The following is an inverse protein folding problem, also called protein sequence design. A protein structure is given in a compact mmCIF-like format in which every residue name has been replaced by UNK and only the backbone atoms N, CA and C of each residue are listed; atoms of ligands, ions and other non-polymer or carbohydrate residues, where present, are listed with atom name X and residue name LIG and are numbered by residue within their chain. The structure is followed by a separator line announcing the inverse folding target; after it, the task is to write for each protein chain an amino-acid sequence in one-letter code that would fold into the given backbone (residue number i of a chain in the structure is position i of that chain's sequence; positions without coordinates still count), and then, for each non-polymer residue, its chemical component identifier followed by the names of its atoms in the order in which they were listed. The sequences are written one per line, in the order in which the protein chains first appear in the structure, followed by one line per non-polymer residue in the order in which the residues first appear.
data_IF_434002582912
#
_entry.id   IF_434002582912
#
_cell.length_a   1.000
_cell.length_b   1.000
_cell.length_c   1.000
_cell.angle_alpha   90.00
_cell.angle_beta   90.00
_cell.angle_gamma   90.00
#
_symmetry.space_group_name_H-M   'P 1'
#
loop_
_entity.id
_entity.type
_entity.pdbx_description
1 polymer ?
#
# COMPACT_ATOMS: atom_id res chain seq x y z
N UNK A 1 -43.19 6.41 -16.55
CA UNK A 1 -41.91 6.87 -16.77
C UNK A 1 -41.86 8.32 -16.37
N UNK A 2 -42.41 9.28 -16.80
CA UNK A 2 -42.61 10.73 -15.93
C UNK A 2 -42.52 11.22 -14.75
N UNK A 3 -42.92 10.06 -14.09
CA UNK A 3 -43.37 10.11 -12.30
C UNK A 3 -41.57 9.44 -11.72
N UNK A 4 -41.68 8.69 -12.17
CA UNK A 4 -40.45 7.83 -12.11
C UNK A 4 -39.29 8.45 -11.72
N UNK A 5 -38.83 9.10 -12.99
CA UNK A 5 -37.84 10.33 -13.40
C UNK A 5 -38.06 11.26 -12.23
N UNK A 6 -39.01 11.90 -12.20
CA UNK A 6 -39.33 12.91 -11.27
C UNK A 6 -38.94 12.39 -9.80
N UNK A 7 -39.95 11.66 -9.10
CA UNK A 7 -38.94 11.11 -7.50
C UNK A 7 -37.84 10.93 -7.76
N UNK A 8 -36.59 9.74 -8.78
CA UNK A 8 -35.31 10.11 -8.46
C UNK A 8 -34.70 11.45 -9.12
N UNK A 9 -35.34 12.54 -9.46
CA UNK A 9 -34.39 13.84 -9.21
C UNK A 9 -34.82 14.36 -7.67
N UNK A 10 -36.00 14.57 -7.50
CA UNK A 10 -35.55 14.85 -6.25
C UNK A 10 -35.60 13.78 -5.54
N UNK A 11 -34.76 12.34 -4.59
CA UNK A 11 -33.75 12.59 -4.17
C UNK A 11 -32.72 12.79 -4.11
N UNK A 12 -31.98 12.77 -5.63
CA UNK A 12 -30.49 13.73 -5.99
C UNK A 12 -30.77 15.09 -4.79
N UNK A 13 -31.51 16.33 -5.93
CA UNK A 13 -32.00 17.45 -4.86
C UNK A 13 -31.78 17.01 -3.63
N UNK A 14 -32.95 16.43 -2.99
CA UNK A 14 -32.79 16.19 -1.63
C UNK A 14 -31.48 15.93 -0.81
N UNK A 15 -30.83 14.72 -1.21
CA UNK A 15 -29.20 14.74 -0.79
C UNK A 15 -28.27 15.49 -0.96
N UNK A 16 -28.43 16.33 -1.83
CA UNK A 16 -27.87 17.41 -2.05
C UNK A 16 -27.71 18.76 -1.21
N UNK A 17 -29.06 19.02 -1.49
CA UNK A 17 -29.53 20.32 -0.29
C UNK A 17 -28.85 19.72 1.66
N UNK A 18 -29.70 18.73 1.54
CA UNK A 18 -29.35 17.84 3.05
C UNK A 18 -27.54 17.74 3.26
N UNK A 19 -27.14 17.68 2.34
CA UNK A 19 -25.60 17.61 2.54
C UNK A 19 -24.64 19.18 2.37
N UNK A 20 -25.55 20.21 1.62
CA UNK A 20 -25.39 21.34 1.54
C UNK A 20 -24.30 21.93 1.08
N UNK A 21 -24.16 20.64 -0.59
CA UNK A 21 -23.38 20.54 -1.85
C UNK A 21 -23.94 20.19 -2.98
N UNK A 22 -24.02 21.57 -3.99
CA UNK A 22 -25.31 21.23 -5.17
C UNK A 22 -24.14 20.82 -6.32
N UNK A 23 -22.68 20.31 -6.21
CA UNK A 23 -22.20 19.82 -7.29
C UNK A 23 -22.09 18.21 -6.86
N UNK A 24 -22.81 17.60 -5.28
CA UNK A 24 -22.96 16.53 -5.21
C UNK A 24 -24.09 15.61 -6.30
N UNK A 25 -24.94 16.83 -6.50
CA UNK A 25 -26.71 16.44 -7.62
C UNK A 25 -25.68 15.39 -8.72
N UNK A 26 -24.33 16.50 -9.82
CA UNK A 26 -23.86 15.90 -10.50
C UNK A 26 -23.58 14.26 -10.12
N UNK A 27 -22.59 13.92 -9.68
CA UNK A 27 -22.23 12.80 -9.25
C UNK A 27 -23.45 11.66 -8.56
N UNK A 28 -24.41 12.33 -8.55
CA UNK A 28 -25.62 11.19 -7.97
C UNK A 28 -26.31 10.37 -9.00
N UNK A 29 -26.76 11.64 -9.94
CA UNK A 29 -27.15 11.87 -11.66
C UNK A 29 -25.83 10.43 -12.08
N UNK A 30 -24.99 10.76 -12.57
CA UNK A 30 -23.86 9.50 -12.72
C UNK A 30 -24.04 8.59 -12.54
N UNK A 31 -23.82 8.14 -11.08
CA UNK A 31 -24.15 6.94 -10.10
C UNK A 31 -25.62 6.49 -10.57
N UNK A 32 -26.96 7.05 -10.66
CA UNK A 32 -27.91 6.59 -11.25
C UNK A 32 -27.62 6.21 -12.58
N UNK A 33 -26.95 7.10 -13.45
CA UNK A 33 -26.91 6.17 -15.20
C UNK A 33 -25.90 4.93 -15.17
N UNK A 34 -24.91 4.61 -14.22
CA UNK A 34 -23.90 3.94 -14.49
C UNK A 34 -24.44 2.34 -13.34
N UNK A 35 -25.87 2.43 -12.57
CA UNK A 35 -25.90 1.56 -11.70
C UNK A 35 -27.63 1.57 -11.53
N UNK A 36 -27.71 0.09 -11.99
CA UNK A 36 -29.31 -0.34 -12.00
C UNK A 36 -30.21 0.13 -10.92
N UNK A 37 -30.87 1.08 -10.73
CA UNK A 37 -31.54 1.60 -9.41
C UNK A 37 -32.31 0.73 -8.99
N UNK A 38 -32.88 -0.68 -9.41
CA UNK A 38 -33.40 -1.86 -8.56
C UNK A 38 -32.50 -2.49 -7.97
N UNK A 39 -31.39 -2.51 -7.79
CA UNK A 39 -30.24 -2.96 -7.28
C UNK A 39 -29.42 -1.60 -6.25
N UNK A 40 -29.21 -0.77 -7.10
CA UNK A 40 -28.80 -0.07 -6.33
C UNK A 40 -29.35 1.88 -6.00
N UNK A 41 -30.63 1.47 -5.67
CA UNK A 41 -31.74 2.62 -5.44
C UNK A 41 -31.14 4.14 -4.21
N UNK A 42 -30.61 5.10 -4.96
CA UNK A 42 -30.52 6.60 -4.18
C UNK A 42 -31.62 6.82 -2.90
N UNK A 43 -32.69 6.07 -2.76
CA UNK A 43 -33.91 6.12 -1.58
C UNK A 43 -33.07 4.99 -0.79
N UNK A 44 -32.06 4.50 -0.39
CA UNK A 44 -31.58 3.31 0.10
C UNK A 44 -30.84 4.17 0.48
N UNK A 45 -30.19 4.48 0.01
CA UNK A 45 -28.70 5.45 -0.09
C UNK A 45 -29.43 6.78 1.11
N UNK A 46 -30.12 7.73 0.74
CA UNK A 46 -31.04 8.50 1.47
C UNK A 46 -31.68 8.31 2.78
N UNK A 47 -32.52 7.01 2.81
CA UNK A 47 -32.53 6.27 4.32
C UNK A 47 -31.62 6.27 5.09
N UNK A 48 -30.80 5.17 4.71
CA UNK A 48 -29.63 4.88 5.40
C UNK A 48 -28.75 6.23 5.95
N UNK A 49 -28.31 6.99 5.07
CA UNK A 49 -27.56 8.21 5.79
C UNK A 49 -28.31 9.13 6.64
N UNK A 50 -29.53 9.51 6.64
CA UNK A 50 -30.76 9.84 6.95
C UNK A 50 -30.34 9.20 8.92
N UNK A 51 -29.91 7.86 9.24
CA UNK A 51 -29.67 7.25 10.25
C UNK A 51 -28.68 7.77 11.04
N UNK A 52 -27.57 8.28 10.03
CA UNK A 52 -26.32 8.48 10.54
C UNK A 52 -26.27 10.29 10.86
N UNK A 53 -27.18 10.57 10.33
CA UNK A 53 -27.42 12.11 10.56
C UNK A 53 -27.60 12.80 11.83
N UNK A 54 -26.87 14.22 12.54
CA UNK A 54 -27.15 14.33 13.66
C UNK A 54 -27.20 16.06 13.70
N UNK A 55 -27.82 16.74 14.30
CA UNK A 55 -27.82 18.28 14.19
C UNK A 55 -26.91 18.90 14.66
N UNK A 56 -26.48 19.66 14.08
CA UNK A 56 -25.67 20.76 13.55
C UNK A 56 -24.06 19.56 13.12
N UNK A 57 -24.05 19.03 12.31
CA UNK A 57 -23.01 18.20 11.40
C UNK A 57 -22.43 19.68 10.71
N UNK A 58 -21.13 19.66 9.89
CA UNK A 58 -20.87 19.81 9.52
C UNK A 58 -20.81 19.45 7.75
N UNK A 59 -20.91 20.31 6.67
CA UNK A 59 -20.89 19.13 5.12
C UNK A 59 -20.07 18.42 5.32
N UNK A 60 -19.11 18.92 5.50
CA UNK A 60 -17.60 17.63 5.97
C UNK A 60 -18.10 16.06 6.12
N UNK A 61 -18.81 16.16 7.64
CA UNK A 61 -19.46 15.51 8.49
C UNK A 61 -20.57 14.75 7.90
N UNK A 62 -21.36 15.27 7.11
CA UNK A 62 -22.09 14.81 6.36
C UNK A 62 -22.44 14.40 4.87
N UNK A 63 -20.90 14.64 4.39
CA UNK A 63 -20.30 13.69 3.62
C UNK A 63 -20.04 12.43 3.67
N UNK A 64 -18.80 12.32 4.86
CA UNK A 64 -18.69 11.32 5.82
C UNK A 64 -19.71 10.03 5.81
N UNK A 65 -20.53 10.51 6.20
CA UNK A 65 -21.61 10.15 6.98
C UNK A 65 -22.48 9.60 5.86
N UNK A 66 -22.82 10.28 4.16
CA UNK A 66 -23.38 9.81 2.98
C UNK A 66 -22.18 8.50 2.48
N UNK A 67 -20.93 8.96 2.73
CA UNK A 67 -20.17 7.43 2.32
C UNK A 67 -20.29 6.38 2.77
N UNK A 68 -20.24 6.51 4.42
CA UNK A 68 -20.27 5.64 4.95
C UNK A 68 -21.58 4.66 5.01
N UNK A 69 -22.69 5.32 4.47
CA UNK A 69 -24.07 4.77 4.61
C UNK A 69 -24.02 3.72 3.02
N UNK A 70 -23.49 4.25 2.01
CA UNK A 70 -22.68 3.73 1.02
C UNK A 70 -22.13 2.23 1.03
N UNK A 71 -21.21 2.50 2.30
CA UNK A 71 -20.42 1.60 2.25
C UNK A 71 -21.12 0.05 3.09
N UNK A 72 -21.74 0.53 4.17
CA UNK A 72 -22.71 -0.34 5.04
C UNK A 72 -24.07 -1.23 4.18
N UNK A 73 -24.02 0.18 2.91
CA UNK A 73 -24.95 -0.85 1.99
C UNK A 73 -24.70 -2.03 1.08
N UNK A 74 -23.10 -2.33 1.16
CA UNK A 74 -22.52 -3.33 0.56
C UNK A 74 -22.78 -4.50 0.68
N UNK A 75 -23.35 -5.75 0.34
CA UNK A 75 -24.03 -6.88 0.71
C UNK A 75 -23.58 -7.87 -0.61
N UNK A 76 -23.32 -9.13 -0.33
CA UNK A 76 -23.41 -10.18 -0.98
C UNK A 76 -24.03 -9.95 -2.93
N UNK A 77 -24.99 -9.68 -2.73
CA UNK A 77 -26.36 -9.59 -3.31
C UNK A 77 -26.53 -8.28 -4.31
N UNK A 78 -25.72 -6.79 -3.75
CA UNK A 78 -25.39 -5.72 -3.94
C UNK A 78 -23.88 -5.18 -3.62
N UNK A 79 -23.05 -6.12 -3.87
CA UNK A 79 -21.53 -5.94 -3.46
C UNK A 79 -20.66 -4.58 -4.57
N UNK A 80 -21.26 -3.74 -5.85
CA UNK A 80 -20.98 -2.45 -6.43
C UNK A 80 -21.40 -1.08 -5.30
N UNK A 81 -21.85 -1.14 -4.56
CA UNK A 81 -21.99 -0.31 -3.72
C UNK A 81 -20.73 0.25 -2.86
N UNK A 82 -19.63 -1.00 -2.59
CA UNK A 82 -18.27 0.03 -2.58
C UNK A 82 -17.85 1.05 -4.11
N UNK A 83 -18.05 1.06 -4.84
CA UNK A 83 -17.67 1.81 -6.27
C UNK A 83 -18.74 3.16 -6.16
N UNK A 84 -20.05 2.90 -5.38
CA UNK A 84 -20.88 4.09 -5.35
C UNK A 84 -20.19 5.03 -4.11
N UNK A 85 -19.64 4.24 -2.96
CA UNK A 85 -19.16 5.09 -1.81
C UNK A 85 -17.50 5.33 -2.51
N UNK A 86 -16.86 4.69 -3.15
CA UNK A 86 -15.96 5.41 -3.86
C UNK A 86 -15.77 6.71 -4.71
N UNK A 87 -16.96 7.44 -5.29
CA UNK A 87 -17.25 8.35 -6.30
C UNK A 87 -17.66 8.79 -5.07
N UNK A 88 -18.56 9.37 -4.47
CA UNK A 88 -18.21 9.80 -3.28
C UNK A 88 -17.35 10.38 -2.02
N UNK A 89 -16.57 9.28 -1.69
CA UNK A 89 -15.19 9.65 -1.35
C UNK A 89 -13.76 10.39 -2.37
N UNK A 90 -14.41 9.89 -3.33
CA UNK A 90 -13.35 11.00 -4.67
C UNK A 90 -13.89 12.26 -4.82
N UNK A 91 -15.09 12.47 -4.92
CA UNK A 91 -16.13 13.95 -4.99
C UNK A 91 -15.75 14.53 -3.76
N UNK A 92 -15.41 14.45 -2.61
CA UNK A 92 -15.29 14.79 -1.43
C UNK A 92 -13.62 15.39 -1.50
N UNK A 93 -12.45 14.20 -1.43
CA UNK A 93 -11.40 14.66 -1.69
C UNK A 93 -11.26 15.58 -2.90
N UNK A 94 -11.44 15.36 -3.97
CA UNK A 94 -10.92 16.09 -5.35
C UNK A 94 -11.20 17.46 -5.00
N UNK A 95 -12.76 17.76 -4.10
CA UNK A 95 -12.95 19.06 -4.06
C UNK A 95 -12.19 19.79 -2.78
N UNK A 96 -11.65 19.37 -1.97
CA UNK A 96 -10.69 19.80 -0.98
C UNK A 96 -9.55 19.84 -1.77
N UNK A 97 -9.25 18.83 -2.27
CA UNK A 97 -7.85 18.80 -2.96
C UNK A 97 -7.54 20.11 -4.05
N UNK A 98 -8.45 20.00 -4.57
CA UNK A 98 -8.86 21.48 -5.70
C UNK A 98 -8.48 22.92 -4.66
N UNK A 99 -9.50 23.36 -3.56
CA UNK A 99 -9.40 24.36 -2.90
C UNK A 99 -8.20 24.27 -2.25
N UNK A 100 -7.22 23.57 -1.67
CA UNK A 100 -6.10 23.74 -1.33
C UNK A 100 -4.88 23.98 -2.27
N UNK A 101 -4.95 23.80 -3.53
CA UNK A 101 -4.62 24.41 -4.65
C UNK A 101 -4.89 26.02 -4.72
N UNK A 102 -5.97 25.94 -4.93
CA UNK A 102 -6.49 27.50 -5.42
C UNK A 102 -6.13 28.61 -4.22
N UNK A 103 -6.45 27.86 -2.90
CA UNK A 103 -5.52 28.46 -1.49
C UNK A 103 -4.53 29.05 -1.67
N UNK A 104 -3.65 27.90 -2.20
CA UNK A 104 -1.77 28.16 -2.33
C UNK A 104 -1.22 28.93 -3.35
N UNK A 105 -2.33 29.23 -4.61
CA UNK A 105 -2.08 30.09 -5.46
C UNK A 105 -0.90 29.70 -6.86
N UNK A 106 -1.28 28.06 -6.25
CA UNK A 106 -0.43 26.74 -7.33
C UNK A 106 -1.28 26.07 -8.77
N UNK A 107 -0.70 26.60 -9.87
CA UNK A 107 -1.90 26.11 -11.32
C UNK A 107 -1.16 25.36 -11.72
N UNK A 108 -1.82 24.03 -12.15
CA UNK A 108 -0.97 23.29 -13.20
C UNK A 108 -0.26 22.17 -12.83
N UNK A 109 0.33 20.91 -13.18
CA UNK A 109 1.19 19.82 -12.51
C UNK A 109 2.60 20.27 -12.43
N UNK A 110 2.89 21.07 -13.51
CA UNK A 110 4.80 21.43 -13.01
C UNK A 110 4.71 22.62 -11.63
N UNK A 111 3.43 23.10 -11.40
CA UNK A 111 3.94 24.28 -10.24
C UNK A 111 3.47 23.57 -8.90
N UNK A 112 2.66 22.21 -9.12
CA UNK A 112 2.29 21.34 -7.94
C UNK A 112 3.81 20.63 -7.87
N UNK A 113 4.22 20.22 -8.76
CA UNK A 113 5.65 19.02 -8.66
C UNK A 113 6.22 20.13 -7.85
N UNK A 114 6.87 21.48 -8.15
CA UNK A 114 8.14 22.35 -8.17
C UNK A 114 7.44 22.34 -6.44
N UNK A 115 6.41 23.44 -6.23
CA UNK A 115 6.06 23.27 -4.61
C UNK A 115 6.09 21.78 -3.87
N UNK A 116 5.94 20.74 -4.30
CA UNK A 116 5.92 19.46 -3.22
C UNK A 116 7.55 19.32 -3.18
N UNK A 117 8.34 19.48 -4.19
CA UNK A 117 9.95 18.90 -4.35
C UNK A 117 10.56 20.44 -3.50
N UNK A 118 10.28 21.52 -3.17
CA UNK A 118 10.78 22.80 -2.38
C UNK A 118 10.34 22.38 -0.65
N UNK A 119 9.30 21.56 -0.47
CA UNK A 119 8.68 21.13 0.51
C UNK A 119 9.50 19.67 0.71
N UNK A 120 10.32 19.38 0.28
CA UNK A 120 11.20 17.95 0.20
C UNK A 120 10.17 16.57 0.27
N UNK A 121 8.59 16.87 -0.42
CA UNK A 121 7.95 15.60 -0.29
C UNK A 121 8.14 15.06 -1.61
N UNK A 122 8.61 15.41 -3.14
CA UNK A 122 8.85 14.96 -4.13
C UNK A 122 10.19 14.94 -4.62
N UNK A 123 10.58 14.31 -5.26
CA UNK A 123 12.21 14.13 -5.83
C UNK A 123 12.26 15.19 -6.65
N UNK A 124 13.21 15.90 -6.47
CA UNK A 124 14.15 16.86 -7.48
C UNK A 124 14.68 16.51 -8.35
N UNK A 125 14.80 14.99 -8.63
CA UNK A 125 15.58 14.15 -9.76
C UNK A 125 14.72 14.05 -11.18
N UNK A 126 12.95 14.29 -10.80
CA UNK A 126 11.89 14.45 -11.69
C UNK A 126 12.49 15.46 -12.39
N UNK A 127 12.47 17.11 -12.09
CA UNK A 127 12.14 18.10 -12.27
C UNK A 127 13.50 18.24 -12.89
N UNK A 128 14.87 17.80 -12.25
CA UNK A 128 16.12 17.88 -13.24
C UNK A 128 15.83 17.25 -14.44
N UNK A 129 15.18 15.79 -14.69
CA UNK A 129 15.19 15.00 -15.97
C UNK A 129 14.25 15.80 -16.92
N UNK A 130 13.28 15.91 -16.36
CA UNK A 130 11.95 16.76 -17.56
C UNK A 130 11.95 18.24 -17.39
N UNK A 131 11.61 18.91 -18.65
CA UNK A 131 11.38 20.10 -18.62
C UNK A 131 9.91 20.39 -18.54
N UNK A 132 9.85 21.58 -18.05
CA UNK A 132 8.41 22.46 -18.21
C UNK A 132 7.22 21.66 -18.79
N UNK A 133 7.80 22.13 -20.36
CA UNK A 133 7.41 21.67 -21.79
C UNK A 133 6.81 20.30 -21.08
N UNK A 134 7.91 19.02 -21.16
CA UNK A 134 7.40 17.77 -21.00
C UNK A 134 6.17 17.62 -19.39
N UNK A 135 6.68 18.01 -18.76
CA UNK A 135 5.70 17.91 -17.84
C UNK A 135 4.15 18.43 -17.88
N UNK A 136 3.84 19.67 -18.67
CA UNK A 136 2.77 20.66 -19.26
C UNK A 136 2.10 19.27 -19.95
N UNK A 137 2.70 18.79 -21.02
CA UNK A 137 2.14 18.10 -22.00
C UNK A 137 1.63 16.21 -21.18
N UNK A 138 2.38 16.01 -20.25
CA UNK A 138 2.43 14.49 -19.36
C UNK A 138 0.90 15.26 -18.51
N UNK A 139 0.50 16.46 -18.23
CA UNK A 139 -0.54 16.94 -17.28
C UNK A 139 -1.89 16.39 -18.48
N UNK A 140 -1.29 16.85 -19.42
CA UNK A 140 -2.76 16.45 -20.90
C UNK A 140 -3.21 14.76 -20.70
N UNK A 141 -2.01 14.24 -20.13
CA UNK A 141 -2.48 12.54 -20.16
C UNK A 141 -3.38 12.15 -18.72
N UNK A 142 -3.89 12.91 -17.99
CA UNK A 142 -4.71 12.43 -17.08
C UNK A 142 -5.75 12.49 -17.43
N UNK A 143 -6.57 11.44 -16.53
CA UNK A 143 -8.00 11.15 -17.42
C UNK A 143 -8.44 10.49 -15.52
N UNK A 144 -9.68 11.47 -15.17
CA UNK A 144 -9.71 11.66 -13.75
C UNK A 144 -11.21 11.02 -13.75
N UNK A 145 -11.75 10.45 -14.95
CA UNK A 145 -13.07 8.94 -15.22
C UNK A 145 -12.30 7.88 -14.60
N UNK A 146 -11.00 7.49 -14.63
CA UNK A 146 -10.58 6.62 -14.25
C UNK A 146 -10.55 6.21 -13.02
N UNK A 147 -10.67 7.36 -12.35
CA UNK A 147 -10.83 7.06 -10.46
C UNK A 147 -12.47 6.52 -10.31
N UNK A 148 -13.07 6.23 -11.86
CA UNK A 148 -14.59 5.54 -11.05
C UNK A 148 -13.88 3.81 -11.12
N UNK A 149 -13.39 2.99 -11.87
CA UNK A 149 -12.42 2.04 -11.55
C UNK A 149 -12.52 1.52 -9.80
N UNK A 150 -12.19 2.39 -9.21
CA UNK A 150 -11.85 1.95 -7.90
C UNK A 150 -13.01 1.78 -6.54
N UNK A 151 -12.90 0.56 -6.00
CA UNK A 151 -13.57 0.14 -4.93
C UNK A 151 -13.34 1.39 -3.75
N UNK A 152 -14.21 1.61 -2.72
CA UNK A 152 -14.49 1.78 -1.73
C UNK A 152 -12.64 1.78 -0.72
N UNK A 153 -12.41 0.78 -0.60
CA UNK A 153 -11.74 -0.16 0.18
C UNK A 153 -10.25 0.38 -0.57
N UNK A 154 -9.76 0.11 -2.09
CA UNK A 154 -8.58 0.59 -2.47
C UNK A 154 -8.80 1.98 -3.06
N UNK A 155 -9.60 3.25 -2.90
CA UNK A 155 -9.24 4.22 -3.04
C UNK A 155 -8.71 4.85 -1.40
N UNK A 156 -9.13 4.58 -0.79
CA UNK A 156 -9.50 4.93 0.98
C UNK A 156 -7.97 4.57 1.12
N UNK A 157 -7.21 3.59 1.07
CA UNK A 157 -6.09 2.88 1.36
C UNK A 157 -4.87 3.64 0.10
N UNK A 158 -4.84 3.93 -1.09
CA UNK A 158 -4.38 4.70 -1.79
C UNK A 158 -4.43 6.37 -1.27
N UNK A 159 -5.37 7.04 -0.96
CA UNK A 159 -5.38 8.30 -0.22
C UNK A 159 -4.60 8.25 1.37
N UNK A 160 -4.74 7.04 1.98
CA UNK A 160 -4.18 7.03 3.38
C UNK A 160 -2.70 6.67 3.37
N UNK A 161 -2.31 5.66 2.25
CA UNK A 161 -0.88 5.11 2.10
C UNK A 161 0.30 5.54 1.34
N UNK A 162 -0.35 5.71 -0.36
CA UNK A 162 0.01 5.83 -0.96
C UNK A 162 0.56 7.26 -1.82
N UNK A 163 -0.31 7.61 -1.91
CA UNK A 163 -0.46 9.40 -2.50
C UNK A 163 0.41 10.42 -1.47
N UNK A 164 1.20 11.31 -2.08
CA UNK A 164 2.22 12.35 -1.32
C UNK A 164 1.32 12.83 -0.49
N UNK A 165 1.46 13.45 0.65
CA UNK A 165 0.95 13.40 2.27
C UNK A 165 1.73 14.83 2.89
N UNK A 166 0.70 15.79 3.35
CA UNK A 166 1.73 16.85 4.28
C UNK A 166 2.02 16.02 5.43
N UNK A 167 2.76 16.91 6.11
CA UNK A 167 3.29 16.43 7.60
C UNK A 167 2.02 15.93 8.60
N UNK A 168 1.25 16.91 8.53
CA UNK A 168 -0.70 16.15 8.83
C UNK A 168 -1.34 15.37 8.36
N UNK A 169 -0.59 14.62 7.68
CA UNK A 169 -0.94 12.83 6.66
C UNK A 169 -2.43 13.68 5.88
N UNK A 170 -1.93 15.16 5.38
CA UNK A 170 -3.21 15.50 4.33
C UNK A 170 -2.80 14.92 2.93
N UNK A 171 -3.27 14.44 1.92
CA UNK A 171 -3.52 14.32 0.60
C UNK A 171 -2.93 15.34 -0.09
N UNK A 172 -2.31 15.04 -0.70
CA UNK A 172 -1.63 16.19 -1.69
C UNK A 172 -1.78 15.85 -3.17
N UNK A 173 -2.09 14.77 -3.57
CA UNK A 173 -1.79 14.73 -4.94
C UNK A 173 -3.17 13.64 -5.49
N UNK A 174 -3.46 13.75 -6.22
CA UNK A 174 -5.02 12.93 -7.36
C UNK A 174 -4.20 11.40 -7.15
N UNK A 175 -5.37 10.28 -7.34
CA UNK A 175 -4.77 8.78 -7.58
C UNK A 175 -4.09 8.89 -9.39
N UNK A 176 -4.73 9.86 -10.23
CA UNK A 176 -4.38 10.21 -11.22
C UNK A 176 -2.98 10.59 -11.43
N UNK A 177 -2.81 11.64 -10.47
CA UNK A 177 -1.52 12.56 -10.57
C UNK A 177 -0.49 11.43 -9.62
N UNK A 178 -0.74 10.73 -8.67
CA UNK A 178 0.39 9.59 -8.28
C UNK A 178 0.61 8.75 -9.34
N UNK A 179 -0.50 8.47 -10.44
CA UNK A 179 0.09 7.08 -11.27
C UNK A 179 1.25 7.78 -12.01
N UNK A 180 0.94 8.97 -12.93
CA UNK A 180 1.57 9.87 -13.73
C UNK A 180 2.99 9.76 -12.86
N UNK A 181 2.89 10.37 -11.88
CA UNK A 181 4.51 10.79 -11.49
C UNK A 181 5.23 9.34 -10.87
N UNK A 182 4.59 8.00 -10.76
CA UNK A 182 5.20 6.63 -10.95
C UNK A 182 5.79 6.57 -12.33
N UNK A 183 5.21 6.88 -13.64
CA UNK A 183 5.05 6.69 -14.61
C UNK A 183 6.53 7.71 -15.13
N UNK A 184 6.46 9.09 -14.72
CA UNK A 184 7.63 9.83 -14.94
C UNK A 184 9.18 9.11 -13.95
N UNK A 185 8.91 8.51 -13.35
CA UNK A 185 10.14 7.83 -12.51
C UNK A 185 10.82 6.76 -13.61
N UNK A 186 9.40 5.90 -13.99
CA UNK A 186 10.11 4.66 -14.34
C UNK A 186 10.28 5.04 -15.98
N UNK A 187 9.76 6.03 -16.26
CA UNK A 187 10.67 6.46 -17.90
C UNK A 187 11.67 7.37 -18.13
N UNK A 188 12.42 7.58 -16.83
CA UNK A 188 13.07 8.83 -17.01
C UNK A 188 14.57 8.88 -17.87
N UNK A 189 14.78 7.42 -17.17
CA UNK A 189 16.17 6.96 -18.17
C UNK A 189 15.53 6.37 -19.61
N UNK A 190 14.84 6.28 -20.06
CA UNK A 190 14.29 5.95 -21.44
C UNK A 190 15.23 7.51 -22.62
N UNK A 191 16.19 6.54 -23.54
CA UNK A 191 16.68 7.42 -24.48
C UNK A 191 16.07 7.78 -25.88
N UNK A 192 14.91 7.04 -25.89
CA UNK A 192 13.84 7.66 -27.30
C UNK A 192 12.25 7.17 -26.72
N UNK A 193 11.63 8.19 -27.45
CA UNK A 193 10.21 8.51 -27.04
C UNK A 193 10.16 8.45 -25.25
N UNK A 194 11.15 9.19 -24.42
CA UNK A 194 10.42 9.11 -23.41
C UNK A 194 9.13 9.27 -22.82
N UNK A 195 8.20 10.54 -23.61
CA UNK A 195 6.96 10.81 -23.31
C UNK A 195 6.37 9.44 -23.80
N UNK A 196 6.38 8.96 -24.36
CA UNK A 196 5.52 7.86 -25.41
C UNK A 196 5.41 6.45 -24.05
N UNK A 197 6.87 6.31 -23.31
CA UNK A 197 6.78 5.62 -22.05
C UNK A 197 6.10 6.43 -21.14
N UNK A 198 6.36 7.34 -20.52
CA UNK A 198 5.18 8.07 -19.70
C UNK A 198 4.11 7.63 -19.98
N UNK A 199 3.19 8.28 -21.18
CA UNK A 199 1.99 7.87 -21.60
C UNK A 199 1.67 6.19 -21.34
N UNK A 200 2.30 5.35 -22.01
CA UNK A 200 2.18 3.85 -22.09
C UNK A 200 2.18 3.31 -20.19
N UNK A 201 3.49 3.95 -19.15
CA UNK A 201 3.35 3.59 -17.94
C UNK A 201 2.15 3.94 -17.24
N UNK A 202 2.06 5.19 -17.62
CA UNK A 202 0.55 5.79 -16.89
C UNK A 202 -0.37 5.35 -17.32
N UNK A 203 -1.15 4.84 -18.44
CA UNK A 203 -2.12 4.25 -19.06
C UNK A 203 -2.55 2.62 -18.64
N UNK A 204 -1.24 1.95 -18.38
CA UNK A 204 -1.64 0.48 -17.86
C UNK A 204 -1.69 0.91 -16.47
N UNK A 205 -1.08 1.54 -15.25
CA UNK A 205 -1.16 1.60 -14.26
C UNK A 205 -2.32 2.31 -13.80
N UNK A 206 -2.99 3.31 -14.25
CA UNK A 206 -4.47 3.94 -14.50
C UNK A 206 -5.52 3.23 -14.74
N UNK A 207 -5.65 2.41 -15.75
CA UNK A 207 -6.31 1.33 -15.88
C UNK A 207 -6.75 -0.20 -15.36
N UNK A 208 -5.85 0.06 -13.95
CA UNK A 208 -5.53 -1.01 -13.28
C UNK A 208 -5.36 -2.31 -14.19
N UNK A 209 -4.10 -2.75 -15.20
CA UNK A 209 -4.09 -3.54 -15.89
C UNK A 209 -2.85 -4.21 -15.32
N UNK A 210 -1.83 -3.21 -14.17
CA UNK A 210 -0.46 -3.90 -13.71
C UNK A 210 -0.94 -3.17 -12.33
N UNK A 211 -0.44 -3.82 -11.46
CA UNK A 211 -0.65 -3.22 -10.11
C UNK A 211 1.27 -3.57 -9.44
N UNK A 212 1.81 -2.63 -9.12
CA UNK A 212 3.44 -2.51 -8.77
C UNK A 212 3.04 -2.78 -7.35
N UNK A 213 5.29 -3.08 -6.89
CA UNK A 213 4.89 -3.56 -5.78
C UNK A 213 5.07 -2.44 -4.95
N UNK A 214 4.76 -2.69 -3.14
CA UNK A 214 4.25 -0.98 -2.27
C UNK A 214 5.68 -0.38 -2.90
N UNK A 215 6.75 -0.34 -3.03
CA UNK A 215 7.60 0.72 -2.49
C UNK A 215 7.29 1.43 -3.70
N UNK A 216 7.61 0.42 -4.98
CA UNK A 216 7.18 1.24 -6.04
C UNK A 216 6.11 2.22 -6.17
N UNK A 217 4.81 1.73 -5.61
CA UNK A 217 3.83 2.75 -5.71
C UNK A 217 4.10 3.67 -4.56
N UNK A 218 4.63 3.52 -3.89
CA UNK A 218 4.70 4.62 -2.47
C UNK A 218 6.00 5.37 -2.47
N UNK A 219 7.25 5.12 -2.88
CA UNK A 219 8.54 5.96 -2.92
C UNK A 219 8.77 6.37 -4.60
N UNK A 220 8.32 5.88 -5.83
CA UNK A 220 8.66 6.14 -7.00
C UNK A 220 9.09 7.21 -7.84
N UNK A 221 8.33 8.55 -6.91
CA UNK A 221 8.50 9.75 -7.43
C UNK A 221 8.97 10.42 -5.88
N UNK A 222 9.36 10.14 -4.56
CA UNK A 222 9.99 10.84 -3.47
C UNK A 222 10.82 11.21 -3.43
N UNK A 223 11.93 11.98 -2.88
CA UNK A 223 13.27 11.86 -2.84
C UNK A 223 14.02 10.92 -2.30
N UNK A 224 13.87 9.73 -1.20
CA UNK A 224 14.31 8.59 -1.49
C UNK A 224 12.67 7.74 -1.86
N UNK A 225 13.69 7.18 -3.02
CA UNK A 225 12.93 5.99 -4.31
C UNK A 225 13.51 4.92 -4.32
N UNK A 226 13.41 4.24 -3.01
CA UNK A 226 13.77 2.73 -3.01
C UNK A 226 12.67 1.91 -3.57
N UNK A 227 12.58 1.21 -4.36
CA UNK A 227 11.42 0.52 -5.19
C UNK A 227 11.53 -1.19 -5.04
N UNK A 228 12.36 -1.61 -4.68
CA UNK A 228 12.40 -3.10 -4.60
C UNK A 228 11.72 -3.16 -3.28
N UNK A 229 10.71 -4.32 -3.11
CA UNK A 229 10.19 -4.87 -2.00
C UNK A 229 10.74 -5.66 -1.35
N UNK A 230 11.39 -6.90 -1.90
CA UNK A 230 12.27 -7.94 -1.14
C UNK A 230 13.70 -7.84 -1.26
N UNK A 231 14.45 -8.48 -0.38
CA UNK A 231 15.59 -8.52 -0.39
C UNK A 231 16.25 -9.52 0.43
N UNK A 232 17.52 -10.68 -0.02
CA UNK A 232 18.21 -11.57 0.18
C UNK A 232 19.14 -11.48 1.12
N UNK A 233 19.38 -11.82 2.24
CA UNK A 233 20.94 -12.15 2.84
C UNK A 233 21.25 -13.51 3.32
N UNK A 234 22.54 -13.67 2.90
CA UNK A 234 23.19 -15.10 3.77
C UNK A 234 23.54 -14.66 5.02
N UNK A 235 23.17 -15.23 6.20
CA UNK A 235 23.59 -14.84 7.15
C UNK A 235 25.46 -15.56 7.73
N UNK A 236 26.49 -14.72 7.72
CA UNK A 236 27.62 -15.39 7.76
C UNK A 236 27.52 -15.93 9.49
N UNK A 237 28.41 -16.80 9.84
CA UNK A 237 28.97 -17.44 10.72
C UNK A 237 29.91 -16.74 11.59
N UNK A 238 29.84 -15.40 12.11
CA UNK A 238 30.70 -14.60 12.92
C UNK A 238 29.70 -13.69 13.91
N UNK A 239 30.28 -13.07 14.60
CA UNK A 239 29.50 -11.66 15.09
C UNK A 239 29.37 -10.59 14.71
N UNK A 240 30.38 -10.53 13.95
CA UNK A 240 30.30 -9.05 13.01
C UNK A 240 29.37 -9.12 11.84
N UNK A 241 29.51 -10.58 10.97
CA UNK A 241 28.70 -10.83 10.08
C UNK A 241 27.18 -10.83 10.17
N UNK A 242 26.86 -11.36 11.40
CA UNK A 242 24.97 -11.76 11.90
C UNK A 242 24.91 -9.94 11.82
N UNK A 243 25.76 -9.22 12.50
CA UNK A 243 24.97 -8.46 12.96
C UNK A 243 25.02 -7.56 11.96
N UNK A 244 25.89 -7.33 10.96
CA UNK A 244 25.69 -6.41 9.48
C UNK A 244 24.06 -6.94 8.65
N UNK A 245 24.31 -8.59 9.02
CA UNK A 245 22.76 -8.68 8.35
C UNK A 245 21.75 -8.35 9.15
N UNK A 246 21.37 -8.13 10.48
CA UNK A 246 20.61 -6.99 11.34
C UNK A 246 20.81 -6.08 10.71
N UNK A 247 21.81 -5.25 10.97
CA UNK A 247 21.96 -3.95 10.16
C UNK A 247 21.32 -3.19 9.20
N UNK A 248 21.99 -4.60 8.15
CA UNK A 248 20.94 -4.25 6.86
C UNK A 248 19.73 -4.47 6.90
N UNK A 249 19.05 -5.31 7.14
CA UNK A 249 17.49 -5.58 7.67
C UNK A 249 16.87 -4.47 8.06
N UNK A 250 17.87 -3.70 9.30
CA UNK A 250 17.24 -2.91 9.66
C UNK A 250 16.85 -1.86 9.46
N UNK A 251 17.89 -1.54 7.95
CA UNK A 251 18.20 -0.18 6.87
C UNK A 251 17.35 -0.27 6.11
N UNK A 252 16.87 -1.80 5.19
CA UNK A 252 15.97 -2.34 4.50
C UNK A 252 14.30 -2.04 4.88
N UNK A 253 13.99 -2.73 6.23
CA UNK A 253 12.94 -2.28 6.68
C UNK A 253 12.33 -0.89 7.25
N UNK A 254 13.53 -0.04 7.21
CA UNK A 254 13.34 1.61 7.32
C UNK A 254 12.26 2.81 6.29
N UNK A 255 13.02 1.81 5.10
CA UNK A 255 12.42 2.23 3.55
C UNK A 255 11.12 1.26 2.95
N UNK A 256 10.39 0.50 3.60
CA UNK A 256 9.69 -0.34 3.28
C UNK A 256 10.14 -1.82 2.15
N UNK A 257 11.17 -1.98 2.72
CA UNK A 257 11.27 -3.50 2.08
C UNK A 257 11.27 -4.36 3.01
N UNK A 258 10.96 -5.89 2.54
CA UNK A 258 11.25 -6.86 3.28
C UNK A 258 12.48 -7.54 2.91
N UNK A 259 12.77 -8.70 3.70
CA UNK A 259 14.46 -9.39 4.16
C UNK A 259 13.84 -10.66 4.41
N UNK A 260 14.62 -11.67 3.45
CA UNK A 260 14.58 -13.04 3.47
C UNK A 260 16.30 -13.40 4.07
N UNK A 261 16.27 -13.93 5.54
CA UNK A 261 17.72 -14.12 6.37
C UNK A 261 17.66 -15.68 6.30
N UNK A 262 18.76 -15.87 5.12
CA UNK A 262 19.65 -17.44 5.10
C UNK A 262 20.32 -17.79 6.86
N UNK A 263 20.05 -18.62 7.61
CA UNK A 263 20.63 -18.67 8.83
C UNK A 263 21.41 -20.30 8.83
N UNK A 264 21.52 -20.94 7.40
CA UNK A 264 22.02 -22.47 7.64
C UNK A 264 23.52 -22.47 7.68
N UNK A 265 24.25 -21.49 7.31
CA UNK A 265 25.52 -21.31 7.71
C UNK A 265 26.47 -20.83 9.35
N UNK A 266 25.10 -20.55 10.18
CA UNK A 266 25.18 -20.19 11.30
C UNK A 266 25.27 -21.66 12.06
N UNK A 267 26.19 -21.76 13.11
CA UNK A 267 26.16 -22.80 13.68
C UNK A 267 25.22 -23.31 14.55
N UNK A 268 24.55 -24.75 14.92
CA UNK A 268 23.58 -25.35 15.94
C UNK A 268 24.36 -24.78 17.62
N UNK A 269 23.49 -24.80 17.61
CA UNK A 269 23.44 -25.33 19.56
C UNK A 269 24.38 -26.39 19.95
N UNK A 270 25.31 -26.00 20.96
CA UNK A 270 26.36 -26.96 21.10
C UNK A 270 27.55 -27.22 20.45
N UNK A 271 27.52 -26.22 19.33
CA UNK A 271 28.76 -26.32 18.14
C UNK A 271 30.21 -25.62 19.10
N UNK A 272 31.38 -26.10 18.89
CA UNK A 272 32.44 -25.01 19.41
C UNK A 272 32.81 -24.17 18.67
N UNK A 273 32.99 -23.03 19.59
CA UNK A 273 33.72 -22.07 19.46
C UNK A 273 35.21 -21.89 19.97
N UNK A 274 36.24 -21.52 19.45
CA UNK A 274 37.32 -21.53 19.17
C UNK A 274 38.05 -22.43 20.16
N UNK A 275 37.37 -24.13 19.87
CA UNK A 275 38.14 -25.36 20.23
C UNK A 275 37.16 -25.86 21.40
N UNK A 276 36.58 -24.68 21.94
CA UNK A 276 35.43 -24.80 23.46
C UNK A 276 34.10 -26.08 22.86
N UNK A 277 34.05 -27.11 23.69
CA UNK A 277 32.83 -27.80 22.77
C UNK A 277 31.46 -27.33 23.53
N UNK A 278 30.23 -27.47 22.83
CA UNK A 278 29.29 -26.57 23.84
C UNK A 278 29.17 -25.71 24.26
N UNK A 279 29.88 -24.34 23.47
CA UNK A 279 29.49 -23.36 23.44
C UNK A 279 29.01 -22.45 22.51
N UNK A 280 28.12 -22.60 21.39
CA UNK A 280 27.60 -22.11 20.60
C UNK A 280 25.79 -22.35 20.94
N UNK A 281 25.01 -20.95 20.93
CA UNK A 281 23.93 -21.11 21.71
C UNK A 281 22.93 -20.68 20.66
N UNK A 282 23.67 -21.29 18.92
CA UNK A 282 22.41 -21.60 17.77
C UNK A 282 22.07 -20.78 17.57
N UNK A 283 20.58 -20.82 16.14
CA UNK A 283 20.57 -19.97 15.79
C UNK A 283 19.62 -19.41 16.26
N UNK A 284 18.18 -19.70 17.06
CA UNK A 284 17.58 -19.42 17.35
C UNK A 284 17.22 -17.69 18.31
N UNK A 285 18.28 -18.00 18.98
CA UNK A 285 18.96 -16.49 20.06
C UNK A 285 19.34 -15.48 18.67
N UNK A 286 19.85 -15.24 17.67
CA UNK A 286 20.23 -14.84 16.39
C UNK A 286 18.14 -14.31 15.61
N UNK A 287 17.83 -15.13 15.56
CA UNK A 287 16.70 -15.12 14.83
C UNK A 287 15.45 -14.21 15.99
N UNK A 288 15.78 -14.39 17.32
CA UNK A 288 15.26 -13.40 18.06
C UNK A 288 15.40 -11.79 18.18
N UNK A 289 16.98 -11.59 17.45
CA UNK A 289 17.31 -10.59 18.08
C UNK A 289 16.87 -9.79 16.48
N UNK A 290 16.90 -11.05 15.18
CA UNK A 290 16.13 -10.14 14.23
C UNK A 290 14.16 -10.25 14.44
N UNK A 291 13.61 -10.90 15.29
CA UNK A 291 12.17 -10.80 15.81
C UNK A 291 12.25 -9.01 16.23
N UNK A 292 12.58 -9.08 16.89
CA UNK A 292 12.98 -7.62 18.19
C UNK A 292 12.98 -6.56 16.91
N UNK A 293 14.32 -7.13 15.92
CA UNK A 293 14.88 -5.69 14.75
C UNK A 293 13.31 -5.27 14.27
N UNK A 294 12.59 -6.33 13.72
CA UNK A 294 11.48 -6.00 12.70
C UNK A 294 10.31 -5.49 14.00
N UNK A 295 10.03 -5.40 14.82
CA UNK A 295 9.36 -4.90 15.63
C UNK A 295 9.89 -3.44 15.59
N UNK A 296 10.68 -3.68 16.14
CA UNK A 296 11.32 -2.27 16.48
C UNK A 296 11.55 -0.88 15.03
N UNK A 297 11.76 -1.49 14.05
CA UNK A 297 12.03 -0.91 12.53
C UNK A 297 11.14 -0.83 11.79
N UNK A 298 10.56 0.27 11.22
CA UNK A 298 8.87 0.31 10.40
C UNK A 298 9.35 1.33 9.85
N UNK A 299 8.27 1.62 8.90
CA UNK A 299 8.60 2.37 7.80
C UNK A 299 7.60 3.51 8.23
N UNK A 300 7.59 4.46 9.44
CA UNK A 300 6.60 5.48 10.23
C UNK A 300 5.41 4.92 9.87
N UNK A 301 5.38 3.93 10.44
CA UNK A 301 4.19 3.54 10.70
C UNK A 301 2.99 3.00 9.61
N UNK A 302 4.13 3.32 8.67
CA UNK A 302 2.93 2.76 7.53
C UNK A 302 2.75 1.13 6.69
N UNK A 303 4.16 0.89 7.05
CA UNK A 303 4.63 -0.90 6.98
C UNK A 303 5.12 -1.44 7.91
N UNK A 304 4.55 -2.18 8.38
CA UNK A 304 5.54 -3.16 9.84
C UNK A 304 7.01 -4.11 8.96
N UNK A 305 7.83 -3.46 9.57
CA UNK A 305 8.50 -4.60 9.26
C UNK A 305 8.47 -5.99 8.99
N UNK A 306 8.79 -6.96 7.66
CA UNK A 306 8.77 -7.90 7.92
C UNK A 306 9.98 -8.70 7.31
N UNK A 307 10.33 -10.12 7.93
CA UNK A 307 11.20 -10.74 7.59
C UNK A 307 11.08 -11.99 7.89
N UNK A 308 11.37 -12.82 6.38
CA UNK A 308 11.51 -14.45 6.35
C UNK A 308 13.04 -15.25 6.89
N UNK A 309 12.94 -16.10 8.03
CA UNK A 309 14.13 -16.56 8.32
C UNK A 309 14.25 -17.95 7.56
N UNK A 310 15.24 -18.68 6.74
CA UNK A 310 15.62 -19.73 6.23
C UNK A 310 16.51 -20.73 7.25
N UNK A 311 16.51 -21.91 7.40
CA UNK A 311 17.03 -22.94 8.07
C UNK A 311 16.97 -24.13 6.96
N UNK A 312 18.25 -25.15 6.88
CA UNK A 312 17.82 -25.90 6.03
C UNK A 312 16.95 -27.04 6.97
N UNK A 313 16.76 -28.34 6.44
CA UNK A 313 16.30 -29.48 7.16
C UNK A 313 16.92 -29.71 8.26
N UNK A 314 18.87 -30.53 7.73
CA UNK A 314 19.26 -30.90 8.43
C UNK A 314 19.97 -29.98 9.45
N UNK A 315 19.92 -28.58 9.79
CA UNK A 315 20.16 -28.00 10.39
C UNK A 315 19.89 -28.69 12.34
N UNK A 316 21.05 -28.62 12.85
CA UNK A 316 20.64 -29.00 14.38
C UNK A 316 19.67 -28.94 15.12
N UNK A 317 19.39 -27.45 14.41
CA UNK A 317 18.44 -26.12 15.53
C UNK A 317 16.89 -26.59 15.18
N UNK A 318 16.98 -27.25 13.88
CA UNK A 318 15.58 -27.86 13.17
C UNK A 318 14.25 -27.74 14.28
N UNK A 319 14.33 -28.74 15.20
CA UNK A 319 13.10 -28.97 16.34
C UNK A 319 12.95 -27.58 16.91
N UNK A 320 13.90 -26.66 17.30
CA UNK A 320 13.54 -25.66 18.03
C UNK A 320 13.13 -24.28 17.04
N UNK A 321 13.76 -24.65 15.59
CA UNK A 321 13.23 -23.22 14.90
C UNK A 321 11.75 -23.72 14.46
N UNK A 322 11.20 -24.48 14.14
CA UNK A 322 9.71 -25.37 13.91
C UNK A 322 8.65 -24.87 15.05
N UNK A 323 8.81 -24.46 16.18
CA UNK A 323 8.24 -23.80 17.28
C UNK A 323 8.81 -22.82 17.88
N UNK A 324 9.12 -21.98 16.67
CA UNK A 324 9.85 -20.38 16.73
C UNK A 324 8.11 -19.45 17.19
N UNK A 325 7.14 -19.85 16.36
CA UNK A 325 5.87 -19.37 16.83
C UNK A 325 4.67 -20.32 17.29
N UNK A 326 5.13 -20.81 18.13
CA UNK A 326 4.15 -21.57 18.74
C UNK A 326 4.29 -21.06 19.92
N UNK A 327 2.89 -21.17 20.71
CA UNK A 327 2.07 -20.65 22.10
C UNK A 327 2.89 -21.24 23.60
N UNK A 328 3.51 -21.82 23.16
CA UNK A 328 4.05 -23.36 24.43
C UNK A 328 5.59 -23.07 24.60
N UNK A 329 5.99 -23.20 26.04
CA UNK A 329 7.75 -23.10 26.33
C UNK A 329 8.32 -22.13 26.64
N UNK A 330 9.04 -21.89 26.58
CA UNK A 330 9.96 -20.70 26.74
C UNK A 330 10.17 -19.75 25.83
N UNK A 331 9.58 -18.75 26.43
CA UNK A 331 9.40 -16.91 25.75
C UNK A 331 10.78 -16.61 25.05
N UNK A 332 11.45 -16.99 25.60
CA UNK A 332 13.20 -16.74 25.17
C UNK A 332 13.82 -17.74 24.21
N UNK A 333 12.75 -18.43 23.42
CA UNK A 333 13.03 -19.28 22.14
C UNK A 333 11.63 -18.71 21.54
N UNK A 334 11.28 -18.15 21.43
CA UNK A 334 10.44 -17.35 20.50
C UNK A 334 10.67 -16.43 19.33
N UNK A 335 9.95 -16.42 18.77
CA UNK A 335 9.88 -15.12 17.46
C UNK A 335 8.42 -15.39 16.46
N UNK A 336 7.55 -14.14 17.40
CA UNK A 336 6.31 -14.30 16.72
C UNK A 336 6.36 -13.76 15.42
N UNK A 337 6.90 -12.71 15.14
CA UNK A 337 7.06 -11.71 14.30
C UNK A 337 7.82 -11.64 12.72
N UNK A 338 8.46 -13.08 12.91
CA UNK A 338 8.97 -13.28 11.86
C UNK A 338 8.32 -14.80 10.96
N UNK A 339 8.68 -15.09 9.64
CA UNK A 339 8.11 -15.63 8.99
C UNK A 339 9.42 -17.06 8.79
N UNK A 340 9.23 -18.29 9.52
CA UNK A 340 9.88 -19.38 9.13
C UNK A 340 9.82 -19.79 8.26
N UNK A 341 11.01 -20.37 7.45
CA UNK A 341 10.92 -21.22 5.91
C UNK A 341 11.87 -22.23 6.32
N UNK A 342 11.71 -23.67 5.70
CA UNK A 342 12.58 -24.59 5.67
C UNK A 342 13.06 -24.79 4.34
N UNK A 343 14.32 -25.23 4.15
CA UNK A 343 15.18 -25.23 3.05
C UNK A 343 15.09 -27.14 2.81
N UNK A 344 14.29 -27.43 2.05
CA UNK A 344 14.49 -29.37 1.99
C UNK A 344 15.09 -29.52 0.58
N UNK A 345 16.30 -30.40 0.78
CA UNK A 345 16.98 -30.75 -0.78
C UNK A 345 15.84 -31.54 -1.48
N UNK A 346 16.52 -31.62 -2.79
CA UNK A 346 15.64 -32.65 -3.73
C UNK A 346 15.83 -34.36 -2.75
N UNK A 347 17.27 -34.25 -1.70
CA UNK A 347 17.27 -35.35 -1.18
C UNK A 347 16.57 -35.93 -0.39
N UNK A 348 15.74 -35.31 0.23
CA UNK A 348 14.96 -35.14 1.72
C UNK A 348 13.55 -35.66 0.46
N UNK A 349 13.19 -35.06 -0.64
CA UNK A 349 11.88 -35.52 -1.26
C UNK A 349 12.21 -36.79 -1.71
N UNK A 350 13.46 -37.40 -2.52
CA UNK A 350 13.33 -38.57 -2.98
C UNK A 350 13.33 -39.51 -1.59
N UNK A 351 14.09 -39.23 -0.40
CA UNK A 351 13.93 -40.50 0.71
C UNK A 351 12.32 -40.45 1.24
N UNK A 352 11.80 -39.26 1.39
CA UNK A 352 10.39 -39.26 1.63
C UNK A 352 9.48 -40.05 0.63
N UNK A 353 9.65 -39.82 -0.45
CA UNK A 353 8.81 -40.83 -1.34
C UNK A 353 9.17 -41.91 -1.40
N UNK A 354 10.24 -42.45 -0.31
CA UNK A 354 10.63 -43.62 -0.71
C UNK A 354 10.57 -44.63 0.59
N UNK A 355 10.12 -43.64 1.78
CA UNK A 355 10.08 -44.28 3.41
C UNK A 355 9.64 -42.95 4.03
N UNK A 356 8.14 -42.01 4.35
CA UNK A 356 7.98 -41.36 5.22
C UNK A 356 8.48 -41.02 6.94
N UNK A 357 8.73 -41.90 6.90
CA UNK A 357 9.28 -42.39 8.78
C UNK A 357 10.74 -42.81 8.66
N UNK A 358 11.36 -42.56 7.60
CA UNK A 358 12.60 -42.40 7.69
C UNK A 358 13.52 -41.89 8.33
N UNK A 359 14.08 -41.96 9.08
CA UNK A 359 15.14 -40.75 9.87
C UNK A 359 16.07 -40.02 8.71
N UNK A 360 15.78 -38.88 9.01
CA UNK A 360 16.49 -37.78 8.23
C UNK A 360 18.18 -37.24 8.99
#
# INVERSE_FOLDING_TARGET
YREKRAALRRVRADLAREVEDDALEDVLRQIQKDFEEEVYPLSALQLKFESFCKPAMTMDAKMEALTKAAVELTTVEAPKWEFIAARLLNHTFSKRNASRWTERGVKGLYERLRYLTDKGLYGDYILARYSREEIDAAEGFLCPKRDTLFTYSGLDLLLKRYVIQSRSREPLETPQEMFLGIALHLAMNEASDRMGWVRRFYDMLSRMEVTMATPTMSNARKPHHQLSSCFIDTVPDSLDGIYRSVDNFAKVSKFGGGMGLYFGKVRATGSAIRGFQGAAGGVIRWIRLVNDTAVAVDQLGMRQGAVAVYLDAWHKDLPEFLQLRTNNGDDRMKAHDVFPAVCYPDLFWKLAEKNLDAPW
#
